data_IF_705849015365
#
_entry.id   IF_705849015365
#
_cell.length_a   1.000
_cell.length_b   1.000
_cell.length_c   1.000
_cell.angle_alpha   90.00
_cell.angle_beta   90.00
_cell.angle_gamma   90.00
#
_symmetry.space_group_name_H-M   'P 1'
#
loop_
_entity.id
_entity.type
_entity.pdbx_description
1 polymer ?
#
# COMPACT_ATOMS: atom_id res chain seq x y z
N UNK A 1 63.84 34.71 36.97
CA UNK A 1 62.95 33.46 37.48
C UNK A 1 61.71 33.81 37.11
N UNK A 2 60.45 33.07 35.66
CA UNK A 2 60.05 33.28 34.82
C UNK A 2 58.78 32.24 34.91
N UNK A 3 57.80 32.37 35.15
CA UNK A 3 57.06 31.23 35.70
C UNK A 3 56.56 31.30 34.38
N UNK A 4 56.18 30.40 33.85
CA UNK A 4 55.37 30.15 32.42
C UNK A 4 54.09 29.54 33.01
N UNK A 5 52.70 30.09 32.82
CA UNK A 5 51.79 29.47 32.99
C UNK A 5 50.88 28.90 31.93
N UNK A 6 51.24 27.45 32.00
CA UNK A 6 50.48 26.30 30.67
C UNK A 6 48.60 26.77 31.13
N UNK A 7 47.92 27.24 30.02
CA UNK A 7 46.81 26.60 29.38
C UNK A 7 46.00 25.67 29.06
N UNK A 8 45.85 25.21 29.62
CA UNK A 8 45.25 23.98 28.92
C UNK A 8 43.52 24.37 28.94
N UNK A 9 43.47 24.48 27.72
CA UNK A 9 41.83 24.59 27.13
C UNK A 9 41.28 22.97 26.85
N UNK A 10 40.36 22.96 27.58
CA UNK A 10 39.39 21.33 27.89
C UNK A 10 38.69 21.96 26.63
N UNK A 11 38.60 21.60 25.56
CA UNK A 11 37.55 21.49 24.55
C UNK A 11 36.31 20.39 24.50
N UNK A 12 35.69 20.71 25.14
CA UNK A 12 34.46 19.93 25.74
C UNK A 12 33.79 19.63 24.27
N UNK A 13 34.06 18.32 23.45
CA UNK A 13 33.25 18.37 22.31
C UNK A 13 32.47 17.35 22.30
N UNK A 14 30.93 18.29 22.28
CA UNK A 14 29.46 17.96 22.50
C UNK A 14 29.37 17.09 21.24
N UNK A 15 29.14 15.71 21.81
CA UNK A 15 28.54 14.85 20.50
C UNK A 15 26.91 14.64 20.19
N UNK A 16 26.76 15.68 19.72
CA UNK A 16 25.13 15.01 19.08
C UNK A 16 24.97 13.76 18.56
N UNK A 17 24.26 13.48 19.36
CA UNK A 17 23.70 11.91 18.86
C UNK A 17 22.43 12.00 18.39
N UNK A 18 22.64 12.45 16.55
CA UNK A 18 20.97 12.30 16.07
C UNK A 18 20.12 10.50 16.14
N UNK A 19 19.18 10.91 17.20
CA UNK A 19 18.61 10.04 17.07
C UNK A 19 17.70 9.40 16.16
N UNK A 20 17.96 8.99 14.91
CA UNK A 20 17.98 8.32 13.97
C UNK A 20 16.37 7.20 14.07
N UNK A 21 15.06 7.72 14.09
CA UNK A 21 14.17 7.20 14.36
C UNK A 21 13.51 6.60 13.17
N UNK A 22 14.13 5.40 12.79
CA UNK A 22 13.93 4.61 11.70
C UNK A 22 12.77 3.80 12.38
N UNK A 23 11.73 3.78 11.23
CA UNK A 23 10.07 3.71 11.21
C UNK A 23 10.55 2.03 10.87
N UNK A 24 10.28 1.18 12.14
CA UNK A 24 9.77 -0.53 11.46
C UNK A 24 9.28 -0.33 10.78
N UNK A 25 9.16 -0.54 9.19
CA UNK A 25 7.88 -1.22 8.41
C UNK A 25 7.51 -2.23 8.42
N UNK A 26 6.91 -2.74 8.77
CA UNK A 26 5.92 -4.27 9.23
C UNK A 26 6.48 -5.11 7.64
N UNK A 27 7.23 -5.69 7.72
CA UNK A 27 7.49 -6.64 6.23
C UNK A 27 6.47 -7.67 6.27
N UNK A 28 5.17 -7.65 5.50
CA UNK A 28 4.51 -9.05 5.32
C UNK A 28 4.82 -9.83 4.07
N UNK A 29 5.31 -11.07 4.53
CA UNK A 29 5.54 -12.26 3.58
C UNK A 29 4.23 -12.43 2.85
N UNK A 30 3.42 -11.29 2.13
CA UNK A 30 2.60 -11.68 1.33
C UNK A 30 2.14 -10.66 0.36
N UNK A 31 1.72 -10.68 -0.48
CA UNK A 31 1.69 -10.25 -2.08
C UNK A 31 -0.12 -10.00 -2.64
N UNK A 32 -0.17 -8.79 -3.06
CA UNK A 32 -1.70 -8.92 -3.86
C UNK A 32 -0.98 -8.73 -5.81
N UNK A 33 -2.00 -9.60 -6.43
CA UNK A 33 -1.59 -9.56 -8.05
C UNK A 33 -3.27 -9.84 -8.38
N UNK A 34 -3.44 -8.91 -10.07
CA UNK A 34 -4.16 -9.26 -10.58
C UNK A 34 -3.95 -10.82 -11.44
N UNK A 35 -5.41 -11.70 -11.54
CA UNK A 35 -4.40 -12.84 -11.69
C UNK A 35 -4.55 -12.98 -13.51
N UNK A 36 -5.51 -12.41 -14.28
CA UNK A 36 -5.19 -12.52 -16.04
C UNK A 36 -5.29 -10.73 -16.40
N UNK A 37 -5.07 -9.54 -15.84
CA UNK A 37 -4.27 -8.60 -15.99
C UNK A 37 -2.82 -7.63 -16.32
N UNK A 38 -2.57 -7.63 -17.24
CA UNK A 38 -0.73 -7.08 -16.91
C UNK A 38 -0.50 -5.19 -17.15
N UNK A 39 0.03 -4.60 -16.56
CA UNK A 39 0.82 -3.05 -17.03
C UNK A 39 0.88 -3.09 -18.91
N UNK A 40 0.35 -1.84 -19.15
CA UNK A 40 -0.14 -1.84 -20.61
C UNK A 40 -1.04 -2.67 -21.23
N UNK A 41 -2.06 -3.43 -20.52
CA UNK A 41 -2.93 -3.98 -21.97
C UNK A 41 -3.60 -3.04 -21.64
N UNK A 42 -4.66 -3.40 -23.03
CA UNK A 42 -5.32 -2.62 -24.33
C UNK A 42 -6.85 -3.50 -23.91
N UNK A 43 -8.19 -3.08 -23.35
CA UNK A 43 -8.98 -3.99 -22.80
C UNK A 43 -10.25 -3.42 -23.84
N UNK A 44 -11.74 -4.29 -23.56
CA UNK A 44 -12.84 -3.55 -23.87
C UNK A 44 -13.33 -3.67 -22.67
N UNK A 45 -14.17 -2.57 -22.72
CA UNK A 45 -15.31 -3.06 -21.36
C UNK A 45 -16.52 -3.50 -21.79
N UNK A 46 -17.09 -4.42 -20.72
CA UNK A 46 -16.57 -4.60 -19.20
C UNK A 46 -15.51 -5.31 -19.09
N UNK A 47 -14.34 -5.04 -18.33
CA UNK A 47 -13.60 -5.48 -18.24
C UNK A 47 -13.39 -6.71 -16.69
N UNK A 48 -12.90 -8.00 -17.64
CA UNK A 48 -13.25 -8.76 -16.20
C UNK A 48 -11.84 -9.30 -15.54
N UNK A 49 -12.07 -8.98 -13.89
CA UNK A 49 -10.46 -8.68 -13.46
C UNK A 49 -10.88 -9.68 -12.48
N UNK A 50 -9.88 -10.12 -11.82
CA UNK A 50 -9.55 -11.76 -11.11
C UNK A 50 -8.40 -10.86 -10.11
N UNK A 51 -8.58 -10.89 -8.91
CA UNK A 51 -7.74 -10.66 -8.02
C UNK A 51 -7.23 -11.61 -7.02
N UNK A 52 -5.80 -12.16 -6.94
CA UNK A 52 -5.11 -13.30 -6.14
C UNK A 52 -4.59 -11.86 -5.00
N UNK A 53 -4.30 -12.77 -4.15
CA UNK A 53 -3.84 -12.86 -2.93
C UNK A 53 -2.91 -14.00 -2.30
N UNK A 54 -1.40 -13.87 -2.12
CA UNK A 54 -0.46 -15.20 -1.40
C UNK A 54 0.18 -14.22 0.08
N UNK A 55 0.16 -15.45 0.67
CA UNK A 55 0.66 -14.96 2.16
C UNK A 55 -0.39 -14.87 3.32
N UNK A 56 -1.95 -14.16 2.74
CA UNK A 56 -3.04 -13.90 3.28
C UNK A 56 -4.27 -14.87 2.97
N UNK A 57 -5.00 -14.97 3.76
CA UNK A 57 -6.43 -15.49 3.60
C UNK A 57 -7.65 -13.87 2.92
N UNK A 58 -8.63 -13.88 2.09
CA UNK A 58 -9.60 -13.30 1.36
C UNK A 58 -10.34 -13.79 3.02
N UNK A 59 -11.19 -12.85 3.43
CA UNK A 59 -12.45 -12.92 4.21
C UNK A 59 -13.20 -11.40 4.33
N UNK A 60 -14.46 -11.63 4.38
CA UNK A 60 -15.36 -10.65 4.61
C UNK A 60 -14.94 -9.52 5.56
N UNK A 61 -15.32 -8.12 5.03
CA UNK A 61 -15.06 -7.22 6.20
C UNK A 61 -15.96 -7.27 7.42
N UNK A 62 -15.60 -6.95 8.57
CA UNK A 62 -16.66 -6.77 9.52
C UNK A 62 -15.72 -6.95 11.02
N UNK A 63 -14.61 -7.63 11.10
CA UNK A 63 -13.75 -7.70 12.38
C UNK A 63 -12.07 -7.44 11.71
N UNK A 64 -11.52 -7.52 12.78
CA UNK A 64 -10.02 -7.48 12.55
C UNK A 64 -9.62 -9.25 12.17
N UNK A 65 -8.66 -9.61 12.04
CA UNK A 65 -8.22 -10.96 12.19
C UNK A 65 -6.94 -10.74 11.44
N UNK A 66 -5.79 -11.28 12.03
CA UNK A 66 -4.68 -11.01 11.84
C UNK A 66 -4.35 -12.50 10.41
N UNK A 67 -3.64 -11.77 9.23
CA UNK A 67 -3.34 -12.77 8.32
C UNK A 67 -4.85 -12.76 7.49
N UNK A 68 -5.79 -11.73 7.79
CA UNK A 68 -7.17 -12.03 6.65
C UNK A 68 -7.45 -10.69 6.25
N UNK A 69 -8.14 -10.21 5.57
CA UNK A 69 -8.23 -9.03 4.41
C UNK A 69 -9.20 -9.39 3.25
N UNK A 70 -9.76 -8.19 2.86
CA UNK A 70 -10.14 -7.74 1.69
C UNK A 70 -9.79 -7.06 0.68
N UNK A 71 -10.00 -7.58 -0.64
CA UNK A 71 -9.74 -6.69 -2.27
C UNK A 71 -10.55 -5.33 -1.87
N UNK A 72 -9.87 -4.11 -2.33
CA UNK A 72 -10.16 -3.01 -3.38
C UNK A 72 -9.80 -3.37 -4.66
N UNK A 73 -10.10 -2.15 -5.43
CA UNK A 73 -9.95 -1.45 -6.91
C UNK A 73 -9.90 0.20 -6.31
N UNK A 74 -8.53 0.49 -6.05
CA UNK A 74 -8.80 2.17 -6.86
C UNK A 74 -8.39 2.18 -8.13
N UNK A 75 -9.54 3.29 -8.59
CA UNK A 75 -9.28 3.86 -10.52
C UNK A 75 -8.33 5.32 -10.12
N UNK A 76 -7.16 5.97 -10.77
CA UNK A 76 -6.75 6.56 -11.42
C UNK A 76 -6.08 7.04 -10.12
N UNK A 77 -5.96 6.50 -8.82
CA UNK A 77 -4.84 6.49 -7.65
C UNK A 77 -3.61 5.41 -7.56
N UNK A 78 -2.94 5.69 -6.84
CA UNK A 78 -1.87 4.83 -6.48
C UNK A 78 -2.64 4.55 -4.97
N UNK A 79 -1.45 3.38 -4.35
CA UNK A 79 -2.07 2.88 -3.10
C UNK A 79 -2.23 3.86 -1.60
N UNK A 80 -3.34 3.13 -0.45
CA UNK A 80 -3.35 4.02 0.15
C UNK A 80 -2.62 3.89 1.73
N UNK A 81 -1.94 4.38 2.52
CA UNK A 81 -0.88 4.36 3.32
C UNK A 81 -1.68 3.07 3.92
N UNK A 82 -0.40 2.74 4.78
CA UNK A 82 -0.71 2.11 5.56
C UNK A 82 -1.30 2.83 7.56
N UNK A 83 -1.98 1.41 8.03
CA UNK A 83 -2.85 1.96 8.99
C UNK A 83 -4.04 2.98 8.41
N UNK A 84 -4.32 3.58 7.22
CA UNK A 84 -5.23 4.51 6.60
C UNK A 84 -6.48 4.10 6.55
N UNK A 85 -7.46 4.20 6.55
CA UNK A 85 -9.00 3.48 5.99
C UNK A 85 -9.00 3.87 4.97
N UNK A 86 -9.38 2.66 3.98
CA UNK A 86 -9.65 2.78 1.97
C UNK A 86 -10.25 3.88 2.23
N UNK A 87 -10.58 4.97 1.23
CA UNK A 87 -12.17 5.81 1.31
C UNK A 87 -13.21 4.68 0.79
N UNK A 88 -14.32 5.80 0.58
CA UNK A 88 -15.77 4.83 0.40
C UNK A 88 -16.35 5.62 -0.81
N UNK A 89 -16.12 5.54 -1.74
CA UNK A 89 -16.20 6.88 -3.20
C UNK A 89 -16.09 5.82 -4.31
N UNK A 90 -16.35 6.58 -5.27
CA UNK A 90 -16.26 6.15 -6.57
C UNK A 90 -15.69 5.68 -7.33
N UNK A 91 -14.07 6.11 -6.71
CA UNK A 91 -12.76 5.33 -6.92
C UNK A 91 -12.43 4.36 -6.26
N UNK A 92 -12.38 4.09 -5.51
CA UNK A 92 -12.13 3.26 -4.15
C UNK A 92 -13.32 2.30 -4.09
N UNK A 93 -13.14 1.21 -5.06
CA UNK A 93 -14.35 -0.22 -5.37
C UNK A 93 -14.01 -0.75 -4.13
N UNK A 94 -15.17 -1.39 -3.60
CA UNK A 94 -14.83 -2.24 -2.24
C UNK A 94 -15.15 -3.94 -2.19
N UNK A 95 -14.85 -4.37 -2.18
CA UNK A 95 -15.01 -6.00 -2.09
C UNK A 95 -15.04 -6.93 -0.50
N UNK A 96 -16.29 -5.80 0.03
CA UNK A 96 -16.48 -6.35 1.71
C UNK A 96 -16.84 -7.62 1.92
N UNK A 97 -17.51 -8.40 0.83
CA UNK A 97 -17.66 -9.70 1.08
C UNK A 97 -16.82 -10.98 0.82
N UNK A 98 -16.13 -10.22 0.60
CA UNK A 98 -14.68 -11.32 -0.07
C UNK A 98 -14.90 -11.63 -0.93
N UNK A 99 -15.38 -11.17 -2.46
CA UNK A 99 -15.15 -11.58 -3.63
C UNK A 99 -13.57 -11.35 -4.46
N UNK A 100 -13.24 -12.21 -5.57
CA UNK A 100 -12.35 -12.17 -5.73
C UNK A 100 -12.14 -11.98 -7.06
N UNK A 101 -13.40 -11.66 -7.68
CA UNK A 101 -13.44 -10.95 -9.28
C UNK A 101 -14.72 -10.25 -9.37
N UNK A 102 -15.00 -9.34 -10.08
CA UNK A 102 -15.66 -8.40 -10.37
C UNK A 102 -15.79 -8.01 -12.41
N UNK A 103 -16.82 -7.35 -12.97
CA UNK A 103 -16.61 -6.82 -14.11
C UNK A 103 -16.96 -5.43 -13.94
N UNK A 104 -15.87 -4.81 -14.10
CA UNK A 104 -15.34 -3.28 -13.95
C UNK A 104 -15.79 -2.83 -14.68
N UNK A 105 -16.81 -1.90 -15.68
CA UNK A 105 -17.26 -0.83 -16.50
C UNK A 105 -16.65 0.44 -16.39
N UNK A 106 -15.70 0.45 -17.51
CA UNK A 106 -14.96 1.99 -17.43
C UNK A 106 -15.58 2.50 -18.70
N UNK A 107 -15.47 4.05 -18.91
CA UNK A 107 -15.11 4.29 -20.30
C UNK A 107 -14.09 4.61 -21.40
N UNK A 108 -14.08 4.42 -22.48
CA UNK A 108 -12.52 4.58 -22.96
C UNK A 108 -12.00 5.43 -22.49
N UNK A 109 -10.39 5.13 -22.23
CA UNK A 109 -9.35 6.45 -21.65
C UNK A 109 -8.63 5.64 -21.71
N UNK A 110 -7.36 6.47 -20.72
CA UNK A 110 -6.04 5.55 -19.95
C UNK A 110 -6.71 5.46 -18.75
N UNK A 111 -6.25 4.37 -17.73
CA UNK A 111 -6.09 4.27 -16.61
C UNK A 111 -5.19 3.56 -15.69
N UNK A 112 -5.02 4.18 -14.19
CA UNK A 112 -4.27 3.61 -13.67
C UNK A 112 -5.42 2.84 -12.77
N UNK A 113 -4.45 1.41 -12.71
CA UNK A 113 -5.99 0.60 -11.62
C UNK A 113 -4.77 -0.01 -10.43
N UNK A 114 -4.77 0.09 -9.36
CA UNK A 114 -4.17 -0.35 -7.86
C UNK A 114 -5.08 -1.14 -7.53
N UNK A 115 -4.87 -2.49 -7.40
CA UNK A 115 -5.58 -3.64 -6.36
C UNK A 115 -4.51 -3.15 -5.06
N UNK A 116 -5.55 -2.91 -4.04
CA UNK A 116 -5.39 -2.63 -2.30
C UNK A 116 -5.41 -3.61 -1.40
N UNK A 117 -4.68 -4.50 -0.58
CA UNK A 117 -5.42 -5.62 0.57
C UNK A 117 -5.72 -4.34 1.59
N UNK A 118 -6.67 -4.64 2.34
CA UNK A 118 -7.04 -4.26 3.80
C UNK A 118 -7.57 -4.83 4.78
N UNK A 119 -7.67 -4.76 5.72
CA UNK A 119 -8.02 -5.63 6.89
C UNK A 119 -10.13 -5.57 7.12
N UNK A 120 -10.51 -6.25 8.01
CA UNK A 120 -11.81 -6.52 8.39
C UNK A 120 -12.21 -4.68 8.47
N UNK A 121 -11.73 -4.16 8.95
CA UNK A 121 -12.05 -2.52 9.20
C UNK A 121 -11.97 -1.38 8.00
N UNK A 122 -11.25 -2.09 7.07
CA UNK A 122 -10.58 -1.16 5.97
C UNK A 122 -9.56 -0.45 5.95
N UNK A 123 -8.91 -0.95 6.99
CA UNK A 123 -7.48 -0.07 7.08
C UNK A 123 -6.41 -0.78 6.23
N UNK A 124 -6.17 0.03 5.15
CA UNK A 124 -4.97 -0.81 4.56
C UNK A 124 -4.05 -1.08 5.07
N UNK A 125 -3.20 -2.13 4.35
CA UNK A 125 -2.23 -3.02 4.55
C UNK A 125 -0.59 -2.09 4.18
N UNK A 126 -0.72 -1.02 3.23
CA UNK A 126 0.20 -0.05 3.00
C UNK A 126 0.49 -0.62 1.52
N UNK A 127 1.38 -0.27 0.99
CA UNK A 127 2.15 -0.30 -0.74
C UNK A 127 2.69 -1.62 -0.81
N UNK A 128 2.86 -2.28 0.48
CA UNK A 128 3.39 -4.15 0.15
C UNK A 128 2.40 -4.90 -0.08
N UNK A 129 1.28 -4.30 0.59
CA UNK A 129 -0.45 -5.30 -0.14
C UNK A 129 -1.00 -4.22 -1.14
N UNK A 130 -0.47 -3.74 -2.22
CA UNK A 130 -1.03 -3.05 -3.26
C UNK A 130 -0.20 -3.63 -4.72
N UNK A 131 -1.33 -3.65 -5.44
CA UNK A 131 -0.33 -3.79 -7.02
C UNK A 131 -1.37 -2.98 -7.79
N UNK A 132 0.07 -1.73 -8.56
CA UNK A 132 -0.58 -0.69 -9.94
C UNK A 132 -0.11 -1.57 -11.27
N UNK A 133 -1.04 -1.42 -11.91
CA UNK A 133 -1.15 -1.46 -13.65
C UNK A 133 -1.50 -0.27 -14.46
N UNK A 134 -1.06 0.23 -15.06
CA UNK A 134 -1.45 1.14 -16.37
C UNK A 134 -2.64 -0.04 -17.25
N UNK A 135 -3.58 0.48 -17.98
CA UNK A 135 -4.12 -0.40 -18.86
C UNK A 135 -4.81 1.21 -20.03
N UNK A 136 -5.25 0.13 -20.96
CA UNK A 136 -5.60 1.41 -22.15
C UNK A 136 -7.29 0.91 -22.29
N UNK A 137 -8.39 1.51 -22.14
CA UNK A 137 -10.13 0.55 -22.73
C UNK A 137 -10.24 1.26 -23.55
N UNK A 138 -10.73 0.71 -24.58
CA UNK A 138 -11.42 1.17 -26.31
C UNK A 138 -12.93 1.14 -26.24
#
# INVERSE_FOLDING_TARGET
MKNLNLFVASSLMFTLILCSCTEVQKEYNASVFFQNLEDGDTLQSPIHVKMGVEGMEVEAAGAFKEGFGHHHIIVNCTHITEDSIVPADEKHIHFGKGQTNTDLELAAGNYCLTLQFADGFHKSYGEELSKTINIVVE
#
